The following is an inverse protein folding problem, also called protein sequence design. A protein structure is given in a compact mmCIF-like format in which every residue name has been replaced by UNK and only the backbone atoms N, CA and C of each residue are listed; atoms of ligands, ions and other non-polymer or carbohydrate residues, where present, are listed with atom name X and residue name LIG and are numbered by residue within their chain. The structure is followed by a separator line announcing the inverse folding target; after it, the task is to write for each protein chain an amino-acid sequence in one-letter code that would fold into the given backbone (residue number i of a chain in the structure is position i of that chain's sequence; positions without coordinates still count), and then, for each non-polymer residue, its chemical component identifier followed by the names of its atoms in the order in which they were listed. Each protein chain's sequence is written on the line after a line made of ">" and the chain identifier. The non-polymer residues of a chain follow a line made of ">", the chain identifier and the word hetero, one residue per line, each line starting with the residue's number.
data_IF_179827282713
#
_entry.id   IF_179827282713
#
_cell.length_a   1.000
_cell.length_b   1.000
_cell.length_c   1.000
_cell.angle_alpha   90.00
_cell.angle_beta   90.00
_cell.angle_gamma   90.00
#
_symmetry.space_group_name_H-M   'P 1'
#
loop_
_entity.id
_entity.type
_entity.pdbx_description
1 polymer ?
#
# COMPACT_ATOMS: atom_id res chain seq x y z
N UNK A 1 8.50 -20.54 -32.33
CA UNK A 1 9.13 -19.83 -31.51
C UNK A 1 10.08 -18.13 -31.21
N UNK A 2 9.03 -17.48 -31.15
CA UNK A 2 9.28 -15.69 -31.21
C UNK A 2 10.09 -15.45 -30.28
N UNK A 3 11.10 -14.64 -29.76
CA UNK A 3 11.61 -14.23 -28.56
C UNK A 3 11.00 -12.95 -28.73
N UNK A 4 9.88 -13.27 -27.13
CA UNK A 4 9.36 -11.81 -27.10
C UNK A 4 10.38 -11.37 -25.71
N UNK A 5 11.09 -9.93 -25.83
CA UNK A 5 12.48 -9.22 -25.59
C UNK A 5 11.18 -8.62 -24.40
N UNK A 6 11.12 -8.51 -23.06
CA UNK A 6 10.87 -7.86 -21.98
C UNK A 6 11.66 -6.48 -22.40
N UNK A 7 10.72 -5.09 -22.29
CA UNK A 7 10.75 -4.05 -22.22
C UNK A 7 9.98 -3.56 -20.97
N UNK A 8 11.36 -3.59 -20.15
CA UNK A 8 10.53 -2.46 -18.81
C UNK A 8 10.77 -0.81 -18.76
N UNK A 9 9.62 -0.21 -19.42
CA UNK A 9 9.18 0.85 -19.79
C UNK A 9 8.71 1.39 -18.64
N UNK A 10 9.72 2.05 -17.49
CA UNK A 10 9.61 2.85 -16.39
C UNK A 10 9.60 4.35 -17.13
N UNK A 11 8.47 5.02 -17.68
CA UNK A 11 8.75 6.83 -18.22
C UNK A 11 8.23 7.22 -16.99
N UNK A 12 8.99 7.56 -16.02
CA UNK A 12 8.88 8.51 -15.42
C UNK A 12 8.73 9.75 -16.44
N UNK A 13 7.69 10.58 -16.16
CA UNK A 13 7.30 11.46 -17.25
C UNK A 13 6.75 12.75 -16.37
N UNK A 14 7.82 12.81 -15.39
CA UNK A 14 7.88 14.43 -14.66
C UNK A 14 8.98 15.55 -15.65
N UNK A 15 8.26 16.13 -16.71
CA UNK A 15 8.59 17.80 -16.42
C UNK A 15 6.84 18.23 -17.78
N UNK A 16 6.25 19.30 -16.99
CA UNK A 16 6.25 20.30 -17.69
C UNK A 16 5.11 21.17 -16.91
N UNK A 17 5.51 22.17 -15.98
CA UNK A 17 4.23 23.08 -15.35
C UNK A 17 5.38 24.26 -16.18
N UNK A 18 4.01 25.18 -16.70
CA UNK A 18 3.84 26.27 -17.25
C UNK A 18 4.70 26.96 -16.68
N UNK A 19 6.36 27.48 -16.55
CA UNK A 19 6.27 29.02 -16.00
C UNK A 19 5.77 30.31 -16.17
N UNK A 20 4.59 30.30 -15.83
CA UNK A 20 3.42 31.52 -16.38
C UNK A 20 4.26 33.00 -15.53
N UNK A 21 4.37 33.74 -16.63
CA UNK A 21 5.23 35.37 -16.47
C UNK A 21 4.28 35.82 -15.52
N UNK A 22 4.93 36.48 -14.68
CA UNK A 22 3.89 37.62 -13.80
C UNK A 22 3.51 38.85 -14.12
N UNK A 23 2.10 39.15 -14.27
CA UNK A 23 2.05 40.48 -15.20
C UNK A 23 1.49 41.22 -13.68
N UNK A 24 2.64 42.05 -13.43
CA UNK A 24 2.48 42.98 -12.21
C UNK A 24 0.55 44.22 -12.62
N UNK A 25 -0.33 43.49 -11.94
CA UNK A 25 -1.72 44.64 -11.77
C UNK A 25 -1.64 45.08 -10.36
N UNK A 26 -0.88 46.39 -9.84
CA UNK A 26 -0.96 47.08 -8.75
C UNK A 26 -2.67 47.19 -8.44
N UNK A 27 -3.56 46.88 -7.55
CA UNK A 27 -4.13 46.97 -7.03
C UNK A 27 -4.62 46.60 -5.62
N UNK A 28 -4.17 47.65 -5.00
CA UNK A 28 -4.41 48.34 -3.32
C UNK A 28 -5.98 47.03 -2.76
N UNK A 29 -6.03 46.35 -2.15
CA UNK A 29 -6.82 45.55 -1.82
C UNK A 29 -6.34 45.38 0.08
N UNK A 30 -7.18 45.47 1.05
CA UNK A 30 -7.25 45.90 2.56
C UNK A 30 -6.51 44.93 2.80
N UNK A 31 -5.55 45.00 3.90
CA UNK A 31 -4.77 44.23 4.71
C UNK A 31 -5.31 43.57 5.71
N UNK A 32 -5.90 42.17 5.10
CA UNK A 32 -6.58 40.95 6.04
C UNK A 32 -4.98 40.59 6.38
N UNK A 33 -4.87 39.97 8.01
CA UNK A 33 -3.61 39.55 8.46
C UNK A 33 -3.71 38.18 8.05
N UNK A 34 -3.54 38.43 6.51
CA UNK A 34 -2.68 36.76 5.85
C UNK A 34 -1.72 36.00 6.87
N UNK A 35 -2.68 35.08 7.28
CA UNK A 35 -2.05 34.42 8.39
C UNK A 35 -0.86 33.47 7.33
N UNK A 36 0.49 32.98 7.92
CA UNK A 36 0.94 32.40 6.91
C UNK A 36 1.01 30.93 6.83
N UNK A 37 0.89 30.87 5.11
CA UNK A 37 0.27 29.49 5.25
C UNK A 37 0.92 28.16 6.15
N UNK A 38 1.67 28.17 6.82
CA UNK A 38 2.41 27.25 7.95
C UNK A 38 1.24 27.10 8.98
N UNK A 39 0.83 28.74 9.39
CA UNK A 39 0.31 28.62 10.55
C UNK A 39 -1.23 28.28 10.68
N UNK A 40 -1.94 28.39 9.16
CA UNK A 40 -2.89 27.91 8.60
C UNK A 40 -3.37 26.40 9.03
N UNK A 41 -1.66 25.46 7.94
CA UNK A 41 -1.88 24.35 7.98
C UNK A 41 -1.65 23.90 9.42
N UNK A 42 -1.31 24.25 10.15
CA UNK A 42 -1.01 24.12 11.37
C UNK A 42 -2.03 23.61 12.03
N UNK A 43 -3.18 24.89 12.27
CA UNK A 43 -4.09 25.34 12.77
C UNK A 43 -5.60 24.01 12.10
N UNK A 44 -5.56 23.74 10.88
CA UNK A 44 -6.19 22.76 10.07
C UNK A 44 -5.65 21.32 10.70
N UNK A 45 -4.37 20.97 10.87
CA UNK A 45 -4.00 19.60 11.70
C UNK A 45 -4.82 19.63 12.63
N UNK A 46 -4.91 20.39 13.92
CA UNK A 46 -5.11 21.08 14.96
C UNK A 46 -6.55 20.43 14.84
N UNK A 47 -7.58 20.86 14.07
CA UNK A 47 -8.75 20.61 13.95
C UNK A 47 -9.17 19.31 13.43
N UNK A 48 -8.29 18.38 12.08
CA UNK A 48 -8.06 17.22 11.78
C UNK A 48 -8.03 15.93 13.40
N UNK A 49 -6.80 16.48 13.76
CA UNK A 49 -6.46 15.97 15.70
C UNK A 49 -7.70 15.56 16.19
N UNK A 50 -8.65 16.80 16.17
CA UNK A 50 -9.36 16.84 17.52
C UNK A 50 -10.35 15.96 17.03
N UNK A 51 -10.50 15.56 15.68
CA UNK A 51 -11.82 14.39 14.84
C UNK A 51 -11.49 13.06 15.70
N UNK A 52 -10.24 12.60 16.09
CA UNK A 52 -9.37 11.49 16.38
C UNK A 52 -8.33 11.73 17.46
N UNK A 53 -8.59 11.92 19.03
CA UNK A 53 -7.94 12.13 19.84
C UNK A 53 -7.20 10.56 20.19
N UNK A 54 -6.58 10.79 20.80
CA UNK A 54 -5.28 9.43 21.41
C UNK A 54 -6.26 9.31 22.91
N UNK A 55 -7.13 8.99 22.51
CA UNK A 55 -7.76 8.69 24.30
C UNK A 55 -8.34 7.06 24.04
N UNK A 56 -8.10 6.26 25.30
CA UNK A 56 -9.20 4.69 25.63
C UNK A 56 -7.85 4.19 24.51
N UNK A 57 -7.29 3.85 23.76
CA UNK A 57 -6.52 2.51 23.22
C UNK A 57 -4.97 2.71 23.45
N UNK A 58 -4.44 1.54 23.56
CA UNK A 58 -2.78 1.33 23.63
C UNK A 58 -2.29 1.84 21.95
N UNK A 59 -1.50 2.69 22.41
CA UNK A 59 -0.80 3.63 20.97
C UNK A 59 0.82 3.41 21.18
N UNK A 60 1.37 2.83 19.71
CA UNK A 60 3.10 2.54 19.29
C UNK A 60 3.30 3.38 18.48
N UNK A 61 4.13 5.15 18.64
CA UNK A 61 4.21 5.78 17.95
C UNK A 61 5.44 5.55 17.02
N UNK A 62 5.88 5.61 16.10
CA UNK A 62 7.06 5.30 14.76
C UNK A 62 6.81 6.39 13.88
N UNK A 63 8.02 7.70 14.44
CA UNK A 63 8.28 8.78 13.80
C UNK A 63 9.18 8.69 12.71
N UNK A 64 9.41 9.81 11.76
CA UNK A 64 10.01 9.66 10.33
C UNK A 64 11.50 8.95 10.73
N UNK A 65 12.08 10.22 12.08
CA UNK A 65 13.68 9.71 12.76
C UNK A 65 13.53 8.36 13.31
N UNK A 66 12.63 8.34 13.88
CA UNK A 66 12.59 6.38 13.70
C UNK A 66 12.84 5.68 13.00
N UNK A 67 12.16 5.43 11.53
CA UNK A 67 12.46 5.06 10.47
C UNK A 67 13.74 5.08 9.70
N UNK A 68 14.39 6.26 9.80
CA UNK A 68 15.71 6.89 9.70
C UNK A 68 16.40 6.24 9.92
N UNK A 69 16.46 5.80 10.99
CA UNK A 69 17.11 5.17 11.95
C UNK A 69 17.58 3.74 11.96
N UNK A 70 16.26 2.90 11.15
CA UNK A 70 16.26 1.55 10.65
C UNK A 70 17.67 1.14 9.93
N UNK A 71 18.25 0.13 10.33
CA UNK A 71 19.00 -0.52 8.94
C UNK A 71 18.99 0.06 7.77
N UNK A 72 17.74 0.28 7.02
CA UNK A 72 17.74 0.46 5.69
C UNK A 72 17.07 1.78 5.22
N UNK A 73 16.76 2.21 6.83
CA UNK A 73 16.28 3.92 7.32
C UNK A 73 14.62 3.50 6.13
N UNK A 74 14.63 4.74 5.33
CA UNK A 74 12.93 4.84 5.05
C UNK A 74 12.76 3.86 3.21
N UNK A 75 13.96 2.72 3.11
CA UNK A 75 13.75 1.74 2.24
C UNK A 75 13.42 0.55 2.62
N UNK A 76 13.19 0.79 4.14
CA UNK A 76 12.87 -0.58 4.83
C UNK A 76 11.17 -0.57 4.39
N UNK A 77 11.40 -2.08 4.27
CA UNK A 77 9.56 -1.91 3.53
C UNK A 77 8.65 -1.66 4.89
N UNK A 78 6.96 -1.36 4.69
CA UNK A 78 6.15 -1.02 5.44
C UNK A 78 6.31 -1.80 6.54
N UNK A 79 5.94 -3.15 6.59
CA UNK A 79 5.09 -4.47 7.21
C UNK A 79 6.66 -4.58 8.42
N UNK A 80 8.01 -4.65 7.72
CA UNK A 80 8.86 -4.17 8.46
C UNK A 80 9.17 -3.53 9.88
N UNK A 81 8.36 -2.31 9.32
CA UNK A 81 8.59 -0.64 9.98
C UNK A 81 7.59 -0.96 11.30
N UNK A 82 6.37 -1.86 10.75
CA UNK A 82 5.45 -2.54 11.82
C UNK A 82 6.03 -3.17 12.99
N UNK A 83 6.85 -4.52 12.27
CA UNK A 83 7.13 -5.29 13.23
C UNK A 83 8.53 -4.30 14.29
N UNK A 84 8.42 -3.37 14.82
CA UNK A 84 8.96 -2.75 15.50
C UNK A 84 7.95 -2.36 16.57
N UNK A 85 6.91 -2.25 16.42
CA UNK A 85 5.64 -2.10 17.37
C UNK A 85 5.42 -3.63 18.38
N UNK A 86 5.37 -3.61 19.27
CA UNK A 86 5.03 -4.48 20.51
C UNK A 86 3.67 -4.68 20.22
N UNK A 87 4.27 -6.54 20.16
CA UNK A 87 2.43 -7.34 20.00
C UNK A 87 2.11 -7.71 18.19
N UNK A 88 3.26 -6.69 17.25
CA UNK A 88 2.70 -7.32 16.23
C UNK A 88 4.08 -8.75 15.40
N UNK A 89 3.60 -8.97 14.68
CA UNK A 89 4.29 -10.52 14.07
C UNK A 89 3.52 -10.56 12.77
N UNK A 90 4.40 -10.86 11.82
CA UNK A 90 4.19 -11.29 10.28
C UNK A 90 4.01 -12.88 9.96
N UNK A 91 3.17 -13.16 9.02
CA UNK A 91 3.31 -14.63 8.49
C UNK A 91 4.03 -14.14 7.08
N UNK A 92 4.21 -15.56 7.05
CA UNK A 92 5.15 -15.76 5.80
C UNK A 92 4.52 -15.39 4.48
N UNK A 93 3.26 -15.17 3.86
CA UNK A 93 2.67 -13.86 2.90
C UNK A 93 3.31 -12.31 3.27
N UNK A 94 3.67 -12.09 4.46
CA UNK A 94 4.15 -10.48 4.55
C UNK A 94 2.74 -9.84 5.13
N UNK A 95 1.79 -11.00 5.24
CA UNK A 95 0.13 -10.54 6.61
C UNK A 95 1.19 -9.86 7.52
N UNK A 96 0.19 -8.40 8.64
CA UNK A 96 0.80 -8.11 9.89
C UNK A 96 -0.21 -8.53 10.60
N UNK A 97 -0.23 -9.42 11.72
CA UNK A 97 -0.47 -10.15 12.93
C UNK A 97 -0.69 -9.39 14.03
N UNK A 98 -1.61 -8.15 14.53
CA UNK A 98 -1.33 -7.44 15.84
C UNK A 98 -1.81 -8.38 17.16
N UNK A 99 -1.49 -8.57 17.97
CA UNK A 99 -2.24 -9.25 19.47
C UNK A 99 -2.81 -10.74 18.95
N UNK A 100 -2.38 -11.45 18.45
CA UNK A 100 -2.59 -12.38 17.72
C UNK A 100 -3.94 -12.46 16.60
N UNK A 101 -4.75 -11.46 16.54
CA UNK A 101 -5.41 -11.19 15.41
C UNK A 101 -5.76 -12.16 13.78
N UNK A 102 -6.14 -11.82 13.12
CA UNK A 102 -5.85 -12.15 11.70
C UNK A 102 -6.13 -11.24 10.70
N UNK A 103 -5.15 -10.44 10.74
CA UNK A 103 -4.33 -9.25 9.36
C UNK A 103 -5.81 -8.73 9.36
N UNK A 104 -6.24 -7.65 10.46
CA UNK A 104 -7.71 -7.61 10.20
C UNK A 104 -7.72 -5.67 10.94
N UNK A 105 -6.45 -5.35 10.33
CA UNK A 105 -6.07 -3.97 10.39
C UNK A 105 -6.51 -2.75 9.32
N UNK A 106 -7.11 -1.93 9.79
CA UNK A 106 -7.13 -0.30 9.21
C UNK A 106 -6.26 0.28 8.83
N UNK A 107 -5.96 0.65 7.95
CA UNK A 107 -5.00 1.82 7.64
C UNK A 107 -5.56 2.70 7.54
N UNK A 108 -5.24 3.95 7.71
CA UNK A 108 -5.90 5.30 7.32
C UNK A 108 -4.74 6.31 7.26
N UNK A 109 -4.81 7.69 5.82
CA UNK A 109 -3.46 8.49 6.06
C UNK A 109 -4.48 9.85 6.05
N UNK A 110 -3.89 10.68 7.06
CA UNK A 110 -4.29 12.02 7.17
C UNK A 110 -5.56 11.98 8.10
N UNK A 111 -5.79 10.58 8.35
CA UNK A 111 -7.18 10.52 9.13
C UNK A 111 -8.31 10.23 7.58
N UNK A 112 -8.21 9.68 7.00
CA UNK A 112 -8.54 9.39 5.60
C UNK A 112 -8.63 7.99 5.74
N UNK A 113 -9.61 6.90 5.67
CA UNK A 113 -9.28 5.43 5.86
C UNK A 113 -9.03 5.00 4.08
N UNK A 114 -8.29 3.96 4.02
CA UNK A 114 -7.80 3.52 2.49
C UNK A 114 -8.67 2.05 3.15
N UNK A 115 -9.25 1.65 2.25
CA UNK A 115 -9.55 0.21 1.33
C UNK A 115 -8.50 -0.67 1.71
N UNK A 116 -8.19 -1.59 2.41
CA UNK A 116 -7.48 -2.68 2.28
C UNK A 116 -7.49 -3.03 0.50
N UNK A 117 -6.21 -3.35 0.00
CA UNK A 117 -6.00 -3.99 -1.21
C UNK A 117 -6.57 -5.84 -1.14
N UNK A 118 -6.39 -6.29 -2.08
CA UNK A 118 -6.28 -7.85 -1.92
C UNK A 118 -5.33 -8.23 -1.24
N UNK A 119 -4.94 -9.31 -0.49
CA UNK A 119 -4.19 -9.65 0.30
C UNK A 119 -3.24 -9.82 -0.75
N UNK A 120 -1.73 -10.03 -0.36
CA UNK A 120 -0.88 -10.66 -1.12
C UNK A 120 0.86 -10.16 -0.51
N UNK A 121 2.07 -10.24 -1.02
CA UNK A 121 2.95 -10.65 -0.90
C UNK A 121 3.44 -9.19 -0.49
N UNK A 122 3.22 -8.03 -1.85
CA UNK A 122 3.96 -6.99 -1.74
C UNK A 122 2.71 -5.82 -0.91
N UNK A 123 3.90 -4.73 -0.13
CA UNK A 123 3.36 -3.48 0.07
C UNK A 123 2.57 -2.63 -0.48
N UNK A 124 1.52 -1.69 -0.34
CA UNK A 124 1.02 -0.76 -1.05
C UNK A 124 1.90 0.79 -1.41
N UNK A 125 2.02 1.05 0.16
CA UNK A 125 2.59 2.27 0.51
C UNK A 125 3.96 2.35 0.62
N UNK A 126 4.89 3.04 0.78
CA UNK A 126 6.28 3.10 1.27
C UNK A 126 6.58 4.19 2.82
N UNK A 127 7.76 4.18 3.65
CA UNK A 127 7.81 4.68 4.56
C UNK A 127 8.69 5.93 4.36
N UNK A 128 8.62 6.10 3.42
CA UNK A 128 9.84 7.45 2.92
C UNK A 128 8.51 8.92 3.32
N UNK A 129 7.10 8.31 3.01
CA UNK A 129 6.06 9.41 2.72
C UNK A 129 5.29 9.83 4.32
N UNK A 130 5.86 8.83 5.50
CA UNK A 130 5.79 8.97 6.54
C UNK A 130 6.22 9.99 7.28
N UNK A 131 5.38 10.99 8.02
CA UNK A 131 6.01 12.05 9.05
C UNK A 131 5.81 11.04 10.26
N UNK A 132 4.09 10.62 10.64
CA UNK A 132 4.76 9.82 12.41
C UNK A 132 3.08 9.06 11.54
N UNK A 133 3.68 7.01 12.24
CA UNK A 133 2.70 6.28 11.96
C UNK A 133 2.65 5.92 13.70
N UNK A 134 1.24 5.84 13.71
CA UNK A 134 0.24 5.64 15.37
C UNK A 134 -0.24 3.99 14.41
N UNK A 135 0.67 3.03 15.39
CA UNK A 135 -0.59 1.76 15.77
C UNK A 135 -1.13 1.95 17.04
N UNK A 136 -2.37 1.76 16.70
CA UNK A 136 -3.34 2.07 17.56
C UNK A 136 -4.32 0.42 17.90
N UNK A 137 -3.85 -0.09 19.23
CA UNK A 137 -4.51 -1.19 19.17
C UNK A 137 -5.51 -1.35 20.54
N UNK A 138 -5.97 -2.61 21.24
CA UNK A 138 -6.31 -3.25 21.81
C UNK A 138 -8.43 -2.45 21.91
N UNK A 139 -8.38 -1.66 22.84
CA UNK A 139 -10.02 -1.09 22.77
C UNK A 139 -9.78 0.24 22.42
N UNK A 140 -10.41 -0.23 20.61
CA UNK A 140 -10.44 1.01 19.63
C UNK A 140 -11.57 1.89 20.09
N UNK A 141 -11.55 2.99 20.41
CA UNK A 141 -12.48 3.85 20.36
C UNK A 141 -13.43 3.70 18.77
N UNK A 142 -15.09 4.09 19.37
CA UNK A 142 -16.37 4.40 18.26
C UNK A 142 -15.30 5.11 17.09
N UNK A 143 -14.77 6.23 17.16
CA UNK A 143 -14.52 6.74 15.80
C UNK A 143 -13.85 6.06 14.74
N UNK A 144 -12.94 5.07 15.39
CA UNK A 144 -11.99 4.15 14.47
C UNK A 144 -12.85 3.29 13.36
N UNK A 145 -13.66 2.63 14.02
CA UNK A 145 -14.57 1.40 13.36
C UNK A 145 -14.16 0.44 12.13
N UNK A 146 -14.65 -0.40 11.53
CA UNK A 146 -14.53 -0.95 10.51
C UNK A 146 -13.55 -2.35 11.30
N UNK A 147 -12.52 -2.05 11.83
CA UNK A 147 -11.24 -3.51 11.88
C UNK A 147 -11.72 -3.43 13.38
N UNK A 148 -10.70 -4.68 13.85
CA UNK A 148 -10.56 -4.96 15.37
C UNK A 148 -9.36 -5.26 15.94
N UNK A 149 -8.46 -5.40 14.81
CA UNK A 149 -7.37 -5.57 14.91
C UNK A 149 -6.49 -4.51 15.84
N UNK A 150 -6.27 -3.70 15.07
CA UNK A 150 -5.22 -2.40 15.42
C UNK A 150 -5.55 -1.06 13.63
N UNK A 151 -5.29 -0.07 14.11
CA UNK A 151 -5.33 0.85 13.30
C UNK A 151 -3.80 1.49 12.88
N UNK A 152 -3.24 1.15 11.95
CA UNK A 152 -2.51 1.86 11.28
C UNK A 152 -2.55 3.80 10.80
N UNK A 153 -2.31 4.57 11.58
CA UNK A 153 -2.96 6.08 11.56
C UNK A 153 -1.44 6.43 10.86
N UNK A 154 -1.23 7.05 9.11
CA UNK A 154 -0.11 7.28 8.83
C UNK A 154 -0.42 9.02 8.48
N UNK A 155 0.32 9.91 9.60
CA UNK A 155 0.07 11.31 9.09
C UNK A 155 1.38 11.03 8.07
N UNK A 156 1.12 11.69 7.00
CA UNK A 156 2.23 12.25 5.43
C UNK A 156 3.12 13.34 6.04
N UNK A 157 4.10 13.39 5.54
CA UNK A 157 5.02 14.66 5.16
C UNK A 157 4.38 15.72 4.86
N UNK A 158 4.71 16.74 5.16
CA UNK A 158 3.93 17.93 4.21
C UNK A 158 4.74 18.60 3.61
N UNK A 159 4.83 19.10 2.30
CA UNK A 159 5.39 20.40 1.68
C UNK A 159 5.56 21.67 2.00
N UNK A 160 4.48 22.23 2.92
CA UNK A 160 4.45 23.58 3.81
C UNK A 160 5.47 23.04 4.81
N UNK A 161 5.25 22.66 5.25
CA UNK A 161 6.03 22.12 7.04
C UNK A 161 7.64 22.05 6.57
N UNK A 162 7.96 21.51 5.41
CA UNK A 162 9.35 20.93 5.03
C UNK A 162 9.77 21.73 4.49
N UNK A 163 9.12 22.75 3.33
CA UNK A 163 9.58 23.78 2.11
C UNK A 163 10.06 23.10 1.38
N UNK A 164 10.53 24.34 0.32
CA UNK A 164 10.42 23.21 -1.60
C UNK A 164 11.71 22.86 -1.23
N UNK A 165 12.15 20.91 -1.25
CA UNK A 165 13.28 20.60 -1.85
C UNK A 165 12.47 19.94 -2.09
N UNK A 166 13.75 18.29 -2.70
CA UNK A 166 13.76 17.11 -3.28
C UNK A 166 14.82 16.19 -2.06
N UNK A 167 14.58 14.55 -2.39
CA UNK A 167 15.47 13.74 -2.09
C UNK A 167 15.69 12.91 -2.93
N UNK A 168 16.74 12.51 -3.40
CA UNK A 168 17.23 11.31 -4.29
C UNK A 168 18.21 9.98 -3.61
N UNK A 169 17.59 9.37 -3.86
CA UNK A 169 18.48 7.69 -3.44
C UNK A 169 18.45 6.40 -4.17
N UNK A 170 19.67 5.92 -3.06
CA UNK A 170 19.65 4.52 -3.84
C UNK A 170 20.09 3.68 -2.57
N UNK A 171 19.39 2.58 -2.32
CA UNK A 171 19.88 1.76 -1.28
C UNK A 171 20.06 0.17 -2.13
N UNK A 172 21.24 0.04 -1.49
CA UNK A 172 21.49 -1.41 -2.18
C UNK A 172 22.86 -2.48 -1.50
N UNK A 173 22.77 -3.49 -1.95
CA UNK A 173 23.03 -4.85 -0.43
C UNK A 173 22.76 -6.25 -0.94
N UNK A 174 22.94 -7.13 -0.55
CA UNK A 174 22.91 -8.77 -0.58
C UNK A 174 22.12 -9.26 -1.37
N UNK A 175 22.14 -10.11 -2.00
CA UNK A 175 20.95 -10.60 -2.60
C UNK A 175 20.47 -9.67 -3.95
N UNK A 176 21.38 -8.80 -4.49
CA UNK A 176 21.14 -8.27 -5.69
C UNK A 176 20.16 -7.24 -5.29
N UNK A 177 19.71 -6.57 -4.08
CA UNK A 177 18.96 -5.42 -3.62
C UNK A 177 19.72 -4.75 -3.78
N UNK A 178 18.40 -3.81 -4.88
CA UNK A 178 18.59 -2.58 -5.40
C UNK A 178 17.04 -1.55 -5.34
N UNK A 179 17.22 -0.59 -4.32
CA UNK A 179 16.28 0.75 -4.31
C UNK A 179 16.35 1.76 -4.56
N UNK A 180 16.34 1.93 -5.68
CA UNK A 180 16.39 3.54 -6.02
C UNK A 180 15.50 4.11 -5.78
N UNK A 181 15.26 5.69 -5.40
CA UNK A 181 13.70 6.29 -4.82
C UNK A 181 14.33 7.84 -5.31
N UNK A 182 12.92 8.51 -5.25
CA UNK A 182 13.06 9.89 -4.94
C UNK A 182 11.63 10.51 -4.90
N UNK A 183 11.74 11.44 -4.06
CA UNK A 183 10.58 12.44 -3.59
C UNK A 183 11.15 13.76 -3.73
N UNK A 184 9.73 14.98 -4.29
CA UNK A 184 9.46 16.12 -4.52
C UNK A 184 8.95 16.84 -3.77
N UNK A 185 8.95 17.61 -2.75
CA UNK A 185 7.86 18.36 -2.00
C UNK A 185 8.07 19.82 -1.84
N UNK A 186 6.82 20.59 -1.76
CA UNK A 186 7.71 22.33 -1.82
C UNK A 186 5.86 22.80 -1.32
N UNK A 187 5.46 23.99 -0.98
CA UNK A 187 4.53 25.04 -1.28
C UNK A 187 4.34 26.13 -2.03
N UNK A 188 3.97 26.37 -2.68
CA UNK A 188 3.20 28.14 -3.16
C UNK A 188 2.01 28.13 -3.35
N UNK A 189 2.04 29.83 -2.69
CA UNK A 189 0.69 30.28 -2.31
C UNK A 189 0.31 29.56 -1.45
N UNK A 190 -1.22 29.37 -2.12
CA UNK A 190 -2.14 28.16 -1.61
C UNK A 190 -2.14 26.84 -1.49
N UNK A 191 -1.14 26.28 -2.45
CA UNK A 191 -0.63 24.69 -3.21
C UNK A 191 0.30 24.56 -2.05
N UNK A 192 0.35 23.68 -1.69
CA UNK A 192 1.10 22.20 -1.16
C UNK A 192 1.22 20.80 -1.61
N UNK A 193 2.13 20.51 -2.06
CA UNK A 193 2.82 18.77 -2.51
C UNK A 193 3.79 18.42 -1.62
N UNK A 194 3.21 16.74 -1.62
CA UNK A 194 4.48 15.85 -1.72
C UNK A 194 4.12 14.57 -2.29
N UNK A 195 5.41 14.14 -3.18
CA UNK A 195 5.46 12.76 -4.21
C UNK A 195 6.60 12.21 -3.72
N UNK A 196 6.00 10.90 -3.97
CA UNK A 196 7.38 9.75 -3.92
C UNK A 196 7.26 8.93 -4.61
N UNK A 197 8.13 7.94 -5.10
CA UNK A 197 8.11 6.76 -5.33
C UNK A 197 9.85 6.10 -5.53
N UNK A 198 9.38 4.61 -5.97
CA UNK A 198 10.63 3.84 -5.30
C UNK A 198 10.51 2.78 -6.22
N UNK A 199 11.28 1.75 -6.62
CA UNK A 199 11.60 0.83 -7.42
C UNK A 199 12.29 -0.39 -6.52
N UNK A 200 11.79 -1.45 -5.64
CA UNK A 200 12.60 -2.27 -4.94
C UNK A 200 12.91 -3.33 -6.09
N UNK A 201 14.17 -4.30 -6.11
CA UNK A 201 14.17 -5.56 -6.32
C UNK A 201 15.37 -6.17 -5.61
N UNK A 202 15.37 -7.35 -5.43
CA UNK A 202 16.33 -8.24 -4.43
C UNK A 202 15.69 -9.96 -5.02
N UNK A 203 16.25 -10.79 -4.60
CA UNK A 203 16.43 -12.13 -4.96
C UNK A 203 16.31 -13.07 -3.82
N UNK A 204 15.69 -12.66 -2.53
CA UNK A 204 14.76 -12.74 -1.78
C UNK A 204 13.37 -12.24 -1.10
N UNK A 205 12.49 -12.33 -1.63
CA UNK A 205 11.51 -11.58 -1.95
C UNK A 205 9.99 -11.78 -1.30
N UNK A 206 10.30 -13.36 -1.15
CA UNK A 206 9.23 -13.99 -0.43
C UNK A 206 9.69 -15.37 1.14
N UNK A 207 9.41 -15.68 1.93
CA UNK A 207 10.16 -16.18 2.48
C UNK A 207 10.92 -17.71 2.04
N UNK A 208 11.73 -17.73 2.40
CA UNK A 208 12.60 -19.14 1.76
C UNK A 208 12.53 -20.41 2.44
N UNK A 209 12.13 -21.51 1.28
CA UNK A 209 11.60 -22.58 1.94
C UNK A 209 13.05 -23.64 2.09
N UNK A 210 14.04 -23.06 1.55
CA UNK A 210 14.97 -23.86 2.15
C UNK A 210 16.15 -23.07 3.08
N UNK A 211 17.27 -24.68 3.40
CA UNK A 211 18.01 -24.24 4.34
C UNK A 211 19.45 -23.53 3.67
N UNK A 212 19.35 -22.68 3.00
CA UNK A 212 19.98 -21.85 1.99
C UNK A 212 19.66 -20.11 2.21
N UNK A 213 21.37 -19.11 1.86
CA UNK A 213 20.72 -17.84 1.85
C UNK A 213 20.14 -17.62 0.40
N UNK A 214 20.55 -18.51 -0.53
CA UNK A 214 20.16 -17.86 -2.33
C UNK A 214 18.98 -18.86 -2.31
N UNK A 215 17.45 -18.64 -2.05
CA UNK A 215 16.49 -19.41 -2.53
C UNK A 215 16.53 -19.68 -4.24
N UNK A 216 16.10 -20.32 -4.41
CA UNK A 216 15.75 -20.43 -5.98
C UNK A 216 14.61 -19.96 -6.42
N UNK A 217 14.45 -19.51 -7.77
CA UNK A 217 13.43 -18.86 -7.99
C UNK A 217 12.44 -18.04 -7.14
N UNK A 218 12.95 -16.51 -6.57
CA UNK A 218 12.69 -15.59 -5.40
C UNK A 218 12.95 -14.57 -5.98
N UNK A 219 13.23 -14.19 -7.11
CA UNK A 219 13.28 -12.43 -7.97
C UNK A 219 12.10 -11.95 -7.45
N UNK A 220 11.96 -10.41 -6.71
CA UNK A 220 11.26 -10.10 -6.56
C UNK A 220 11.50 -8.33 -7.53
N UNK A 221 10.06 -7.48 -7.82
CA UNK A 221 10.71 -6.00 -8.47
C UNK A 221 9.23 -5.77 -8.32
N UNK A 222 9.67 -4.61 -7.37
CA UNK A 222 8.21 -3.79 -6.67
C UNK A 222 7.99 -2.55 -7.14
N UNK A 223 7.51 -2.03 -8.03
CA UNK A 223 7.34 -0.33 -7.78
C UNK A 223 6.50 0.42 -7.59
N UNK A 224 6.21 1.52 -6.61
CA UNK A 224 5.85 2.29 -5.86
C UNK A 224 5.64 3.43 -5.93
N UNK A 225 4.89 4.34 -5.93
CA UNK A 225 4.52 5.92 -6.19
C UNK A 225 3.51 6.42 -4.93
N UNK A 226 3.48 7.46 -4.68
CA UNK A 226 2.61 8.44 -3.52
C UNK A 226 2.36 9.97 -4.07
N UNK A 227 1.34 10.87 -4.06
CA UNK A 227 1.29 11.60 -4.49
C UNK A 227 0.35 12.74 -3.51
N UNK A 228 0.22 13.14 -2.52
CA UNK A 228 -0.47 14.47 -1.40
C UNK A 228 -0.56 15.84 -2.08
N UNK A 229 -1.52 15.98 -2.40
CA UNK A 229 -1.52 17.56 -3.16
C UNK A 229 -2.50 17.81 -2.56
N UNK A 230 -2.34 19.25 -1.74
CA UNK A 230 -3.40 19.78 -1.02
C UNK A 230 -3.53 21.18 -1.40
N UNK A 231 -4.67 21.86 -1.38
CA UNK A 231 -5.17 23.12 -1.79
C UNK A 231 -5.81 23.90 -0.76
N UNK A 232 -5.17 24.82 -0.10
CA UNK A 232 -5.85 25.50 0.76
C UNK A 232 -7.22 26.26 0.23
N UNK A 233 -8.37 25.87 0.12
CA UNK A 233 -9.42 26.93 0.01
C UNK A 233 -10.01 28.31 0.57
N UNK A 234 -9.53 28.50 1.75
CA UNK A 234 -9.62 29.09 2.71
C UNK A 234 -8.63 29.18 3.91
N UNK A 235 -8.85 30.11 5.05
CA UNK A 235 -7.83 29.65 6.03
C UNK A 235 -8.85 28.73 7.29
N UNK A 236 -9.92 28.17 6.97
CA UNK A 236 -10.74 27.61 7.32
C UNK A 236 -10.48 26.05 6.82
N UNK A 237 -10.15 26.44 5.52
CA UNK A 237 -10.70 24.70 4.57
C UNK A 237 -9.60 24.72 3.60
N UNK A 238 -9.36 23.22 3.59
CA UNK A 238 -8.58 22.46 2.39
C UNK A 238 -8.75 21.31 1.73
N UNK A 239 -8.80 21.24 0.49
CA UNK A 239 -9.10 20.21 -0.29
C UNK A 239 -7.38 19.45 -0.50
N UNK A 240 -7.65 18.17 -0.47
CA UNK A 240 -6.43 17.10 -0.70
C UNK A 240 -6.99 16.34 -1.46
N UNK A 241 -5.82 15.94 -2.23
CA UNK A 241 -5.88 14.48 -3.28
C UNK A 241 -4.32 13.71 -2.71
N UNK A 242 -5.02 13.29 -2.25
CA UNK A 242 -4.18 11.13 -2.03
C UNK A 242 -4.06 10.38 -3.15
N UNK A 243 -3.01 9.99 -3.27
CA UNK A 243 -3.12 9.37 -4.87
C UNK A 243 -1.94 8.18 -4.65
N UNK A 244 -2.31 7.07 -4.66
CA UNK A 244 -1.21 6.36 -4.41
C UNK A 244 -1.16 4.65 -5.51
N UNK A 245 -0.14 4.21 -5.60
CA UNK A 245 0.07 3.17 -6.71
C UNK A 245 1.23 2.06 -6.38
N UNK A 246 1.15 1.20 -6.41
CA UNK A 246 1.59 -0.08 -6.45
C UNK A 246 1.92 -1.34 -7.30
N UNK A 247 3.31 -1.86 -8.31
CA UNK A 247 3.09 -2.73 -8.92
C UNK A 247 3.97 -3.81 -8.48
N UNK A 248 4.05 -4.89 -8.12
CA UNK A 248 5.10 -5.58 -7.83
C UNK A 248 4.57 -7.23 -8.27
N UNK A 249 5.47 -7.62 -8.55
CA UNK A 249 5.94 -8.96 -9.02
C UNK A 249 7.00 -9.68 -8.46
N UNK A 250 6.48 -11.29 -8.20
CA UNK A 250 7.41 -12.26 -7.84
C UNK A 250 7.03 -13.57 -8.16
N UNK A 251 8.55 -13.74 -8.09
CA UNK A 251 8.86 -15.28 -8.08
C UNK A 251 7.98 -16.02 -7.20
N UNK A 252 7.52 -17.14 -7.27
CA UNK A 252 7.39 -18.23 -6.02
C UNK A 252 8.56 -18.50 -6.03
N UNK A 253 9.54 -19.23 -5.08
CA UNK A 253 10.66 -19.62 -4.28
C UNK A 253 9.90 -21.46 -4.43
N UNK A 254 11.24 -21.95 -5.68
CA UNK A 254 11.08 -23.00 -5.71
C UNK A 254 11.66 -24.60 -4.43
N UNK A 255 10.49 -25.45 -3.88
CA UNK A 255 10.98 -26.45 -3.05
C UNK A 255 11.91 -27.57 -3.44
N UNK A 256 12.64 -27.81 -3.17
CA UNK A 256 13.60 -28.84 -4.36
C UNK A 256 13.28 -30.27 -3.76
N UNK A 257 13.49 -31.31 -4.65
CA UNK A 257 14.23 -32.71 -3.54
C UNK A 257 12.42 -33.05 -3.86
N UNK A 258 11.22 -32.42 -4.50
CA UNK A 258 10.22 -33.21 -4.16
C UNK A 258 9.98 -34.59 -5.01
N UNK A 259 9.16 -35.42 -4.96
CA UNK A 259 9.52 -36.21 -5.47
C UNK A 259 8.08 -36.17 -6.60
N UNK A 260 8.08 -36.61 -7.84
CA UNK A 260 6.60 -36.17 -8.91
C UNK A 260 6.03 -37.17 -8.38
N UNK A 261 4.88 -37.00 -8.45
CA UNK A 261 3.52 -37.45 -7.71
C UNK A 261 2.45 -38.58 -9.13
N UNK A 262 2.58 -37.32 -10.38
CA UNK A 262 1.98 -38.03 -11.45
C UNK A 262 2.56 -37.98 -12.81
N UNK A 263 2.49 -38.68 -13.61
CA UNK A 263 3.12 -38.48 -14.99
C UNK A 263 2.32 -37.36 -16.16
N UNK A 264 3.15 -36.62 -16.40
CA UNK A 264 2.54 -35.42 -17.31
C UNK A 264 3.32 -35.33 -18.87
N UNK A 265 2.72 -36.42 -19.98
CA UNK A 265 3.24 -36.46 -21.15
C UNK A 265 4.77 -37.46 -21.24
N UNK A 266 4.64 -38.16 -20.40
CA UNK A 266 5.75 -39.23 -19.77
C UNK A 266 6.54 -38.95 -19.18
N UNK A 267 6.61 -37.27 -18.96
CA UNK A 267 7.45 -36.74 -17.80
C UNK A 267 7.54 -37.74 -16.14
N UNK A 268 8.14 -38.13 -15.78
CA UNK A 268 7.96 -39.15 -14.26
C UNK A 268 9.49 -38.14 -13.46
N UNK A 269 10.40 -37.44 -13.77
CA UNK A 269 11.38 -37.06 -13.17
C UNK A 269 11.60 -35.68 -13.01
N UNK A 270 10.63 -35.23 -13.62
CA UNK A 270 10.89 -33.27 -13.55
C UNK A 270 11.64 -33.25 -11.79
N UNK A 271 12.56 -32.17 -12.38
CA UNK A 271 12.90 -31.89 -11.00
C UNK A 271 12.67 -30.13 -10.58
N UNK A 272 11.87 -30.50 -9.50
CA UNK A 272 11.14 -30.12 -8.15
C UNK A 272 11.87 -28.19 -7.87
N UNK A 273 13.15 -27.94 -8.49
CA UNK A 273 14.04 -26.74 -8.53
C UNK A 273 13.69 -25.97 -10.02
N UNK A 274 13.25 -26.68 -10.56
CA UNK A 274 13.06 -26.18 -11.68
C UNK A 274 11.66 -25.38 -12.29
N UNK A 275 10.45 -25.27 -11.32
CA UNK A 275 9.47 -24.77 -11.39
C UNK A 275 9.08 -23.19 -11.88
N UNK A 276 8.58 -22.97 -12.67
CA UNK A 276 7.91 -21.34 -12.71
C UNK A 276 7.11 -20.88 -12.35
N UNK A 277 6.64 -20.95 -11.53
CA UNK A 277 5.28 -19.94 -10.99
C UNK A 277 6.00 -18.61 -10.45
N UNK A 278 4.86 -17.58 -10.70
CA UNK A 278 4.55 -16.42 -10.55
C UNK A 278 3.43 -15.66 -10.44
N UNK A 279 3.94 -14.60 -9.46
CA UNK A 279 2.65 -13.70 -9.00
C UNK A 279 2.75 -12.44 -9.27
N UNK A 280 1.95 -11.64 -9.88
CA UNK A 280 1.78 -10.10 -9.86
C UNK A 280 0.63 -9.41 -9.22
N UNK A 281 0.99 -8.78 -8.74
CA UNK A 281 0.03 -8.09 -7.41
C UNK A 281 -0.08 -6.41 -8.41
N UNK A 282 -1.28 -5.66 -8.25
CA UNK A 282 -1.44 -3.97 -8.57
C UNK A 282 -2.30 -3.53 -7.62
N UNK A 283 -2.13 -2.45 -7.22
CA UNK A 283 -3.01 -1.47 -6.63
C UNK A 283 -2.80 -0.32 -6.86
N UNK A 284 -4.02 0.59 -6.99
CA UNK A 284 -4.08 2.33 -7.29
C UNK A 284 -5.14 2.04 -5.99
N UNK A 285 -4.97 3.67 -6.03
CA UNK A 285 -6.51 4.39 -5.22
C UNK A 285 -5.80 5.63 -5.34
N UNK A 286 -7.13 6.48 -4.80
CA UNK A 286 -7.06 7.78 -5.18
C UNK A 286 -8.37 7.98 -4.40
N UNK A 287 -7.94 9.47 -3.20
CA UNK A 287 -8.95 9.91 -2.14
C UNK A 287 -9.16 11.31 -2.28
N UNK A 288 -10.11 12.14 -2.15
CA UNK A 288 -10.47 13.41 -2.29
C UNK A 288 -11.32 13.38 -1.04
N UNK A 289 -10.39 14.54 -0.22
CA UNK A 289 -10.59 14.67 1.30
C UNK A 289 -10.96 16.48 1.10
N UNK A 290 -11.98 16.86 1.83
CA UNK A 290 -12.35 18.21 2.11
C UNK A 290 -11.99 18.53 3.62
N UNK A 291 -11.63 18.85 4.25
CA UNK A 291 -11.41 19.17 6.03
C UNK A 291 -11.53 20.62 6.37
N UNK A 292 -12.00 20.96 7.58
CA UNK A 292 -11.88 22.30 8.05
C UNK A 292 -12.65 22.75 9.21
N UNK A 293 -12.88 23.84 9.41
CA UNK A 293 -13.82 24.31 10.49
C UNK A 293 -14.83 24.92 9.74
N UNK A 294 -16.59 25.12 10.51
CA UNK A 294 -17.02 25.85 10.43
C UNK A 294 -17.62 25.67 11.26
N UNK A 295 -17.44 27.38 12.05
CA UNK A 295 -17.99 27.87 13.00
C UNK A 295 -17.13 27.02 14.16
N UNK A 296 -17.49 26.65 15.08
CA UNK A 296 -16.98 26.10 16.62
C UNK A 296 -16.27 24.38 16.16
N UNK A 297 -17.12 23.50 14.72
CA UNK A 297 -17.07 22.03 14.65
C UNK A 297 -16.30 22.48 13.56
N UNK A 298 -15.30 20.93 14.08
CA UNK A 298 -14.19 20.89 12.97
C UNK A 298 -14.87 19.37 12.05
N UNK A 299 -14.35 19.71 10.84
CA UNK A 299 -14.88 18.38 9.97
C UNK A 299 -13.83 18.11 8.98
N UNK A 300 -14.01 16.75 8.36
CA UNK A 300 -13.53 16.38 7.37
C UNK A 300 -13.96 15.06 6.53
N UNK A 301 -14.23 15.08 5.85
CA UNK A 301 -15.59 14.60 3.98
C UNK A 301 -14.11 13.84 3.27
N UNK A 302 -14.60 12.63 2.88
CA UNK A 302 -13.79 12.26 1.86
C UNK A 302 -14.62 11.36 1.26
N UNK A 303 -13.91 11.35 -0.33
CA UNK A 303 -14.29 9.88 -1.18
C UNK A 303 -13.42 9.58 -1.88
N UNK A 304 -13.45 8.29 -1.79
CA UNK A 304 -12.06 7.88 -2.48
C UNK A 304 -12.71 6.33 -3.54
N UNK A 305 -11.61 5.94 -4.25
CA UNK A 305 -11.85 4.58 -4.96
C UNK A 305 -10.14 3.87 -4.68
N UNK A 306 -10.17 2.36 -4.48
CA UNK A 306 -9.04 1.79 -4.88
C UNK A 306 -9.58 0.59 -6.09
N UNK A 307 -8.58 0.56 -6.90
CA UNK A 307 -8.68 -0.90 -7.35
C UNK A 307 -7.23 -1.52 -6.78
N UNK A 308 -7.64 -2.97 -6.77
CA UNK A 308 -6.86 -4.08 -6.95
C UNK A 308 -7.06 -5.11 -7.69
N UNK A 309 -5.54 -6.00 -7.64
CA UNK A 309 -5.50 -7.27 -8.75
C UNK A 309 -4.34 -8.51 -7.89
N UNK A 310 -4.81 -9.50 -8.04
CA UNK A 310 -3.67 -10.34 -8.00
C UNK A 310 -4.12 -11.53 -9.10
N UNK A 311 -2.89 -11.76 -9.67
CA UNK A 311 -2.78 -12.79 -10.67
C UNK A 311 -1.49 -14.02 -10.85
N UNK A 312 -1.64 -14.88 -10.43
CA UNK A 312 -0.78 -16.23 -9.73
C UNK A 312 -1.17 -16.72 -11.47
N UNK A 313 0.30 -17.00 -12.03
CA UNK A 313 0.72 -17.96 -13.04
C UNK A 313 1.09 -19.45 -12.54
N UNK A 314 0.72 -20.73 -12.88
CA UNK A 314 1.23 -21.83 -12.55
C UNK A 314 2.60 -22.47 -13.46
N UNK A 315 3.39 -23.02 -12.58
CA UNK A 315 3.60 -23.90 -13.99
C UNK A 315 2.90 -25.30 -14.36
N UNK A 316 2.56 -24.95 -15.77
CA UNK A 316 1.42 -26.28 -15.71
C UNK A 316 2.20 -27.53 -15.79
N UNK A 317 3.10 -27.64 -16.28
CA UNK A 317 3.50 -28.89 -16.38
C UNK A 317 4.14 -29.65 -15.03
N UNK A 318 5.12 -28.70 -14.19
CA UNK A 318 5.49 -29.03 -12.94
C UNK A 318 4.25 -29.34 -12.40
N UNK A 319 3.28 -27.80 -11.92
CA UNK A 319 2.26 -28.56 -10.52
C UNK A 319 1.08 -29.45 -11.03
N UNK A 320 1.39 -29.87 -12.33
CA UNK A 320 0.34 -31.24 -12.73
C UNK A 320 1.30 -32.57 -12.35
N UNK A 321 2.27 -32.17 -12.35
CA UNK A 321 3.22 -33.59 -12.03
C UNK A 321 3.49 -33.42 -10.18
N UNK A 322 3.14 -32.24 -9.50
CA UNK A 322 3.13 -32.73 -8.15
C UNK A 322 1.87 -32.35 -7.61
N UNK A 323 1.26 -31.72 -7.62
CA UNK A 323 -0.11 -31.63 -7.28
C UNK A 323 -1.61 -31.99 -8.18
N UNK A 324 -1.36 -32.78 -9.24
CA UNK A 324 -2.11 -32.91 -9.81
C UNK A 324 -3.24 -32.23 -10.76
N UNK A 325 -2.42 -30.92 -10.08
CA UNK A 325 -3.56 -29.82 -10.65
C UNK A 325 -2.68 -28.38 -10.66
N UNK A 326 -2.79 -27.55 -11.84
CA UNK A 326 -1.93 -26.18 -12.07
C UNK A 326 -3.35 -25.24 -12.39
N UNK A 327 -3.16 -23.96 -11.49
CA UNK A 327 -4.69 -23.58 -11.13
C UNK A 327 -4.32 -21.99 -11.60
N UNK A 328 -4.26 -21.13 -12.67
CA UNK A 328 -4.11 -19.73 -12.96
C UNK A 328 -4.84 -19.19 -12.24
N UNK A 329 -4.75 -17.83 -11.05
CA UNK A 329 -5.57 -17.77 -9.99
C UNK A 329 -5.52 -16.07 -10.53
N UNK A 330 -7.07 -15.48 -11.32
CA UNK A 330 -7.07 -14.27 -11.34
C UNK A 330 -7.59 -13.62 -10.24
N UNK A 331 -7.54 -12.31 -9.70
CA UNK A 331 -8.78 -11.80 -8.56
C UNK A 331 -8.45 -10.66 -8.78
N UNK A 332 -9.59 -9.75 -8.85
CA UNK A 332 -9.72 -8.09 -8.86
C UNK A 332 -10.62 -7.93 -7.90
N UNK A 333 -10.65 -5.92 -7.25
CA UNK A 333 -11.41 -5.96 -6.44
C UNK A 333 -11.41 -4.32 -6.93
N UNK A 334 -12.48 -3.88 -6.96
CA UNK A 334 -12.83 -2.48 -6.74
C UNK A 334 -13.73 -2.02 -6.01
N UNK A 335 -13.00 -0.85 -4.60
CA UNK A 335 -13.80 -0.65 -3.66
C UNK A 335 -14.11 1.43 -3.88
N UNK A 336 -15.24 1.64 -3.75
CA UNK A 336 -15.52 3.06 -3.72
C UNK A 336 -15.64 3.25 -2.02
N UNK A 337 -15.37 4.57 -1.50
CA UNK A 337 -15.46 5.00 -0.19
C UNK A 337 -16.30 6.41 -0.26
N UNK A 338 -16.78 6.43 1.00
CA UNK A 338 -17.30 7.34 1.40
C UNK A 338 -17.27 7.60 2.99
N UNK A 339 -16.59 8.84 3.22
CA UNK A 339 -16.32 9.05 4.70
C UNK A 339 -16.87 10.75 5.38
N UNK A 340 -17.37 10.74 6.53
CA UNK A 340 -17.70 12.31 6.64
C UNK A 340 -17.75 11.84 8.34
N UNK A 341 -16.87 12.80 8.87
CA UNK A 341 -16.23 12.65 10.41
C UNK A 341 -16.38 14.04 11.06
N UNK A 342 -17.19 14.27 11.94
CA UNK A 342 -17.13 15.93 12.72
C UNK A 342 -17.08 16.14 14.33
N UNK A 343 -16.12 16.77 14.52
CA UNK A 343 -16.26 17.24 15.90
C UNK A 343 -16.89 18.77 16.34
N UNK A 344 -17.67 18.70 17.62
CA UNK A 344 -18.47 19.64 18.03
C UNK A 344 -18.35 19.99 19.42
N UNK A 345 -17.51 20.91 19.43
CA UNK A 345 -17.66 21.49 21.25
C UNK A 345 -19.10 21.44 21.43
N UNK A 346 -19.58 20.54 23.22
CA UNK A 346 -20.41 20.51 23.49
C UNK A 346 -20.72 21.22 24.98
N UNK A 347 -21.36 22.00 25.71
CA UNK A 347 -21.45 22.38 27.24
C UNK A 347 -20.54 23.12 27.81
N UNK A 348 -19.71 23.92 26.61
CA UNK A 348 -18.19 24.27 27.40
C UNK A 348 -17.21 23.29 27.92
N UNK A 349 -17.79 21.98 28.20
CA UNK A 349 -15.90 21.09 28.69
C UNK A 349 -16.20 19.74 27.86
N UNK A 350 -17.67 19.97 26.97
CA UNK A 350 -17.41 18.28 26.22
C UNK A 350 -17.56 18.64 24.79
N UNK A 351 -17.20 17.83 24.01
CA UNK A 351 -16.85 17.56 22.57
C UNK A 351 -17.37 16.31 22.09
N UNK A 352 -18.59 16.89 21.30
CA UNK A 352 -19.13 15.22 20.71
C UNK A 352 -18.56 15.27 19.06
N UNK A 353 -18.48 13.88 19.18
CA UNK A 353 -17.72 13.27 18.05
C UNK A 353 -18.41 11.99 17.38
N UNK A 354 -18.89 12.37 15.89
CA UNK A 354 -19.40 11.53 15.22
C UNK A 354 -19.21 11.65 13.89
N UNK A 355 -19.56 10.11 13.00
CA UNK A 355 -19.12 10.66 11.96
C UNK A 355 -19.97 9.19 10.61
N UNK A 356 -19.73 8.85 9.96
CA UNK A 356 -20.40 8.03 9.07
C UNK A 356 -19.04 7.23 7.74
N UNK A 357 -18.92 5.93 7.84
CA UNK A 357 -18.21 5.53 6.64
C UNK A 357 -18.83 4.71 5.80
N UNK A 358 -18.88 4.29 4.38
CA UNK A 358 -19.68 3.88 3.77
C UNK A 358 -18.71 3.32 2.52
N UNK A 359 -18.39 2.19 2.49
CA UNK A 359 -17.67 1.11 1.76
C UNK A 359 -18.66 0.30 0.47
N UNK A 360 -18.28 -0.19 -0.80
CA UNK A 360 -18.99 -0.40 -1.54
C UNK A 360 -17.70 -1.23 -2.30
N UNK A 361 -17.89 -2.41 -2.61
CA UNK A 361 -16.92 -3.07 -3.26
C UNK A 361 -17.39 -4.24 -4.48
N UNK A 362 -16.80 -4.10 -5.54
CA UNK A 362 -16.81 -5.42 -6.70
C UNK A 362 -15.55 -6.19 -6.77
N UNK A 363 -15.45 -7.27 -6.39
CA UNK A 363 -14.71 -8.24 -6.62
C UNK A 363 -15.39 -9.19 -7.38
N UNK A 364 -14.20 -9.26 -8.29
CA UNK A 364 -14.07 -10.34 -9.56
C UNK A 364 -13.30 -11.42 -9.09
N UNK A 365 -13.30 -13.13 -9.14
CA UNK A 365 -12.82 -13.99 -9.00
C UNK A 365 -12.73 -14.86 -10.21
N UNK A 366 -11.02 -15.48 -10.75
CA UNK A 366 -11.32 -16.54 -11.97
C UNK A 366 -10.42 -17.42 -11.73
N UNK A 367 -10.45 -18.40 -11.74
CA UNK A 367 -10.02 -19.73 -11.57
C UNK A 367 -9.81 -20.38 -12.93
N UNK A 368 -8.65 -20.32 -13.63
CA UNK A 368 -8.56 -21.56 -14.61
C UNK A 368 -7.84 -22.76 -14.61
N UNK A 369 -8.43 -23.72 -14.01
CA UNK A 369 -7.43 -24.86 -13.42
C UNK A 369 -7.18 -25.84 -14.77
N UNK A 370 -6.18 -26.68 -14.75
CA UNK A 370 -5.67 -27.47 -15.59
C UNK A 370 -5.40 -29.06 -14.89
N UNK A 371 -6.31 -30.05 -14.90
CA UNK A 371 -6.32 -31.29 -14.30
C UNK A 371 -6.59 -32.05 -15.19
N UNK A 372 -5.40 -33.46 -14.70
CA UNK A 372 -6.05 -34.65 -15.70
C UNK A 372 -7.55 -35.16 -15.65
N UNK A 373 -7.77 -35.93 -16.61
CA UNK A 373 -9.15 -36.16 -16.70
C UNK A 373 -9.46 -37.55 -15.91
N UNK A 374 -10.64 -37.63 -15.19
CA UNK A 374 -10.91 -38.91 -14.26
C UNK A 374 -11.36 -39.75 -15.70
N UNK A 375 -10.50 -41.30 -14.63
CA UNK A 375 -11.23 -42.56 -14.99
C UNK A 375 -12.78 -42.75 -15.29
N UNK A 376 -13.32 -43.82 -15.44
CA UNK A 376 -14.66 -44.05 -15.61
C UNK A 376 -15.41 -44.31 -14.06
N UNK A 377 -14.65 -44.42 -13.16
CA UNK A 377 -14.60 -44.48 -11.92
C UNK A 377 -14.10 -43.59 -10.72
N UNK A 378 -13.91 -42.48 -11.11
CA UNK A 378 -14.19 -40.97 -10.44
C UNK A 378 -12.56 -40.98 -10.25
N UNK A 379 -11.71 -41.82 -10.27
CA UNK A 379 -10.45 -41.65 -10.06
C UNK A 379 -9.28 -40.85 -10.47
N UNK A 380 -8.34 -39.77 -10.81
CA UNK A 380 -7.31 -39.21 -11.37
C UNK A 380 -7.18 -40.28 -12.24
N UNK A 381 -6.85 -39.91 -13.72
CA UNK A 381 -6.37 -40.56 -14.85
C UNK A 381 -4.88 -40.42 -14.45
N UNK A 382 -3.98 -41.22 -14.56
CA UNK A 382 -2.94 -40.85 -14.15
C UNK A 382 -1.79 -41.44 -15.43
N UNK A 383 -0.89 -40.52 -16.46
CA UNK A 383 -0.22 -41.02 -17.35
C UNK A 383 -0.61 -41.06 -18.61
N UNK A 384 -1.64 -40.25 -18.70
CA UNK A 384 -1.89 -39.79 -20.29
C UNK A 384 -1.74 -38.94 -21.12
N UNK A 385 -1.02 -39.67 -22.41
CA UNK A 385 -0.25 -38.71 -23.44
C UNK A 385 -2.02 -37.82 -24.03
N UNK A 386 -1.52 -36.96 -23.89
CA UNK A 386 -2.34 -35.20 -24.22
C UNK A 386 -3.22 -34.94 -24.10
N UNK A 387 -4.62 -35.02 -23.02
CA UNK A 387 -5.38 -33.90 -22.94
C UNK A 387 -6.01 -34.00 -21.67
N UNK A 388 -5.68 -32.42 -21.44
CA UNK A 388 -6.25 -31.80 -19.84
C UNK A 388 -7.30 -31.21 -20.30
N UNK A 389 -7.96 -31.33 -19.07
CA UNK A 389 -9.63 -30.53 -18.89
C UNK A 389 -9.47 -29.35 -18.76
#
# INVERSE_FOLDING_TARGET
>A
MTPRLLSAAITAALLAAPIGAAFAADADSERTTDLDTVNVIAKLEAARNALSPDIGSSQFAITADDIDRLPLGAATPLNQVLLQAPGVVQDSYGGIHVRGDHANLQYRINGVMIPESISGFGQSLEPRIIKNLKLLDGALPAQFGDRTAAVVDITTKSGAELGNRGSVGITAGSFGTINPNASLWGSSGRWSWFVSGDYDQNKNGLENPVDSLNPIHDKTHQGKGFADLTYLVNENTRLSLLVGYANNRFQIPNNPGQTPAFDYLGTTDFDSSRLDENQRENTRFGTLALQGTLGDTNYQLSAGQRYSSVAFSPDVAGDLIFNGIASRVDRSNRANTVQADFATPWGGSHTLRYGVYGNFEHAIASNNSSVFPANDDGSQSVGVSGDLV
#
